data_IF_225651379446
#
_entry.id   IF_225651379446
#
_cell.length_a   1.000
_cell.length_b   1.000
_cell.length_c   1.000
_cell.angle_alpha   90.00
_cell.angle_beta   90.00
_cell.angle_gamma   90.00
#
_symmetry.space_group_name_H-M   'P 1'
#
loop_
_entity.id
_entity.type
_entity.pdbx_description
1 polymer ?
#
# COMPACT_ATOMS: atom_id res chain seq x y z
N UNK A 1 -3.75 -24.99 -32.97
CA UNK A 1 -3.00 -24.23 -31.65
C UNK A 1 -3.49 -23.08 -31.79
N UNK A 2 -3.54 -22.51 -32.85
CA UNK A 2 -3.37 -20.89 -33.47
C UNK A 2 -5.26 -20.70 -32.56
N UNK A 3 -6.20 -21.80 -32.72
CA UNK A 3 -7.49 -21.13 -32.16
C UNK A 3 -7.58 -21.30 -30.76
N UNK A 4 -6.99 -22.26 -29.99
CA UNK A 4 -6.63 -21.99 -28.18
C UNK A 4 -6.36 -20.56 -27.95
N UNK A 5 -4.83 -20.36 -28.60
CA UNK A 5 -4.48 -18.74 -28.39
C UNK A 5 -5.71 -17.87 -28.85
N UNK A 6 -6.29 -17.88 -29.72
CA UNK A 6 -7.41 -16.56 -29.93
C UNK A 6 -8.47 -17.06 -28.93
N UNK A 7 -9.23 -18.03 -28.52
CA UNK A 7 -10.10 -17.98 -27.41
C UNK A 7 -9.36 -17.39 -26.21
N UNK A 8 -8.27 -17.56 -25.50
CA UNK A 8 -7.34 -17.57 -23.85
C UNK A 8 -7.55 -16.35 -24.74
N UNK A 9 -7.08 -15.32 -25.30
CA UNK A 9 -7.19 -14.09 -25.39
C UNK A 9 -8.33 -12.90 -25.00
N UNK A 10 -9.47 -14.19 -26.06
CA UNK A 10 -10.88 -13.45 -25.58
C UNK A 10 -11.07 -13.19 -24.29
N UNK A 11 -10.88 -14.37 -23.46
CA UNK A 11 -11.44 -14.96 -22.50
C UNK A 11 -10.64 -13.82 -21.14
N UNK A 12 -9.28 -13.44 -21.58
CA UNK A 12 -8.61 -12.61 -21.22
C UNK A 12 -8.79 -11.16 -20.97
N UNK A 13 -9.40 -10.80 -22.18
CA UNK A 13 -9.82 -9.10 -22.75
C UNK A 13 -10.87 -8.96 -21.97
N UNK A 14 -11.98 -10.30 -21.92
CA UNK A 14 -13.48 -10.18 -20.51
C UNK A 14 -12.97 -10.35 -19.25
N UNK A 15 -12.33 -10.67 -19.13
CA UNK A 15 -11.60 -10.33 -17.53
C UNK A 15 -11.05 -9.24 -17.24
N UNK A 16 -10.04 -8.72 -18.29
CA UNK A 16 -9.35 -7.62 -18.06
C UNK A 16 -10.31 -6.24 -18.09
N UNK A 17 -11.59 -6.25 -18.80
CA UNK A 17 -12.66 -4.84 -18.46
C UNK A 17 -13.21 -5.29 -17.52
N UNK A 18 -13.26 -6.44 -16.25
CA UNK A 18 -14.27 -6.31 -15.18
C UNK A 18 -12.80 -6.23 -14.12
N UNK A 19 -11.79 -5.98 -14.30
CA UNK A 19 -10.75 -4.96 -13.66
C UNK A 19 -10.89 -3.61 -13.69
N UNK A 20 -10.83 -3.24 -11.83
CA UNK A 20 -10.82 -1.83 -11.48
C UNK A 20 -9.41 -1.36 -11.66
N UNK A 21 -9.21 -0.54 -12.95
CA UNK A 21 -8.16 -0.19 -13.14
C UNK A 21 -8.07 1.52 -12.39
N UNK A 22 -6.83 1.19 -11.87
CA UNK A 22 -6.11 2.44 -10.71
C UNK A 22 -5.89 4.25 -11.18
N UNK A 23 -6.93 4.28 -12.53
CA UNK A 23 -6.48 5.21 -13.27
C UNK A 23 -7.93 5.48 -14.56
N UNK A 24 -8.64 6.81 -13.78
CA UNK A 24 -9.97 6.72 -14.91
C UNK A 24 -9.42 7.44 -15.89
N UNK A 25 -9.66 7.16 -17.02
CA UNK A 25 -9.40 7.27 -18.82
C UNK A 25 -10.02 8.78 -19.23
N UNK A 26 -11.65 8.98 -18.32
CA UNK A 26 -12.16 10.43 -18.59
C UNK A 26 -11.50 11.61 -17.68
N UNK A 27 -10.53 11.06 -16.82
CA UNK A 27 -10.76 12.42 -16.18
C UNK A 27 -8.83 12.50 -16.49
N UNK A 28 -8.51 13.91 -17.00
CA UNK A 28 -7.73 14.51 -17.23
C UNK A 28 -6.28 15.19 -15.97
N UNK A 29 -5.04 15.07 -15.89
CA UNK A 29 -3.82 15.27 -15.00
C UNK A 29 -4.19 14.26 -13.38
N UNK A 30 -3.95 14.87 -12.33
CA UNK A 30 -3.74 14.12 -11.26
C UNK A 30 -4.92 13.63 -10.40
N UNK A 31 -6.10 14.16 -10.90
CA UNK A 31 -7.20 13.51 -10.35
C UNK A 31 -7.51 12.15 -11.44
N UNK A 32 -7.03 11.92 -12.05
CA UNK A 32 -6.65 10.51 -12.68
C UNK A 32 -6.33 9.12 -11.94
N UNK A 33 -5.64 9.81 -10.82
CA UNK A 33 -5.13 8.50 -9.97
C UNK A 33 -5.41 8.80 -8.71
N UNK A 34 -6.68 9.42 -8.80
CA UNK A 34 -7.17 9.43 -7.23
C UNK A 34 -7.39 8.43 -6.30
N UNK A 35 -7.93 7.14 -6.87
CA UNK A 35 -8.11 6.07 -5.77
C UNK A 35 -6.75 5.34 -5.62
N UNK A 36 -5.82 5.43 -5.91
CA UNK A 36 -4.04 4.83 -6.21
C UNK A 36 -3.59 6.15 -5.03
N UNK A 37 -3.87 7.50 -5.01
CA UNK A 37 -2.93 8.14 -4.60
C UNK A 37 -4.02 7.92 -3.32
N UNK A 38 -5.22 8.06 -2.95
CA UNK A 38 -5.76 7.99 -1.53
C UNK A 38 -5.40 6.35 -0.85
N UNK A 39 -5.18 5.35 -1.53
CA UNK A 39 -4.74 4.21 -1.14
C UNK A 39 -3.54 4.46 -0.47
N UNK A 40 -2.60 5.12 -1.13
CA UNK A 40 -1.35 5.20 -0.85
C UNK A 40 -1.05 5.86 0.70
N UNK A 41 -2.14 7.01 0.67
CA UNK A 41 -2.00 7.98 1.47
C UNK A 41 -2.14 7.35 2.90
N UNK A 42 -3.43 6.68 2.97
CA UNK A 42 -3.81 5.74 3.94
C UNK A 42 -2.61 4.83 4.21
N UNK A 43 -1.87 3.93 3.66
CA UNK A 43 -0.92 3.14 4.20
C UNK A 43 0.43 3.99 4.21
N UNK A 44 0.43 5.17 4.29
CA UNK A 44 2.05 5.98 4.40
C UNK A 44 1.62 6.53 5.90
N UNK A 45 0.18 7.05 6.38
CA UNK A 45 -0.38 7.29 7.67
C UNK A 45 -0.37 6.44 8.88
N UNK A 46 -0.68 5.31 8.14
CA UNK A 46 -0.39 3.85 8.64
C UNK A 46 0.57 3.41 9.11
N UNK A 47 1.85 3.43 8.39
CA UNK A 47 3.51 3.05 8.80
C UNK A 47 3.88 4.20 9.46
N UNK A 48 3.75 5.72 9.64
CA UNK A 48 4.08 6.56 10.89
C UNK A 48 3.02 6.61 11.78
N UNK A 49 2.25 6.02 11.54
CA UNK A 49 1.62 5.63 13.10
C UNK A 49 2.02 4.50 14.15
N UNK A 50 2.37 3.85 13.69
CA UNK A 50 2.81 2.34 13.84
C UNK A 50 3.94 2.52 14.39
N UNK A 51 4.81 2.66 13.10
CA UNK A 51 6.23 3.63 13.33
C UNK A 51 6.67 4.34 14.52
N UNK A 52 6.08 5.39 14.31
CA UNK A 52 5.74 6.16 15.94
C UNK A 52 5.44 5.33 17.28
N UNK A 53 4.49 4.74 17.15
CA UNK A 53 4.27 3.91 18.23
C UNK A 53 5.37 3.22 18.92
N UNK A 54 5.73 2.20 18.17
CA UNK A 54 6.59 1.43 18.28
C UNK A 54 8.01 2.12 18.67
N UNK A 55 8.49 2.80 18.11
CA UNK A 55 9.81 3.64 18.61
C UNK A 55 9.88 4.07 20.22
N UNK A 56 8.18 5.05 20.26
CA UNK A 56 8.13 5.19 21.52
C UNK A 56 7.72 4.14 22.55
N UNK A 57 8.02 3.00 22.19
CA UNK A 57 7.64 2.01 23.33
C UNK A 57 9.70 2.40 23.63
N UNK A 58 10.20 1.42 22.41
CA UNK A 58 11.50 1.11 22.17
C UNK A 58 12.25 2.51 23.10
N UNK A 59 11.96 3.53 22.95
CA UNK A 59 12.50 5.00 23.77
C UNK A 59 12.26 4.14 25.04
N UNK A 60 10.90 4.22 25.40
CA UNK A 60 10.71 4.18 26.80
C UNK A 60 11.99 2.85 27.85
N UNK A 61 11.50 1.55 26.72
CA UNK A 61 11.99 0.81 27.09
C UNK A 61 14.09 1.02 27.43
N UNK A 62 14.22 1.14 26.56
CA UNK A 62 16.37 1.59 26.59
C UNK A 62 16.22 2.35 27.72
N UNK A 63 15.35 3.43 28.22
CA UNK A 63 15.51 4.32 29.42
C UNK A 63 15.84 4.01 30.43
N UNK A 64 14.80 3.32 30.04
CA UNK A 64 14.05 2.29 31.91
C UNK A 64 15.16 0.93 31.96
N UNK A 65 15.90 0.27 30.98
CA UNK A 65 16.99 -0.55 31.24
C UNK A 65 18.05 0.47 31.42
N UNK A 66 18.48 1.62 30.87
CA UNK A 66 19.85 2.15 31.17
C UNK A 66 19.72 2.47 32.83
N UNK A 67 18.63 2.84 33.09
CA UNK A 67 18.49 3.37 34.47
C UNK A 67 18.41 2.29 35.06
N UNK A 68 18.03 0.94 34.97
CA UNK A 68 18.25 -0.03 36.23
C UNK A 68 19.80 -0.75 36.46
N UNK A 69 19.96 -0.56 34.78
CA UNK A 69 21.33 -1.16 34.74
C UNK A 69 22.64 -0.27 35.20
N UNK A 70 22.43 1.18 35.50
CA UNK A 70 23.60 2.10 35.71
C UNK A 70 23.31 2.15 37.94
N UNK A 71 22.09 1.31 38.08
CA UNK A 71 21.60 1.33 39.55
C UNK A 71 22.38 0.28 40.22
N UNK A 72 22.67 -1.15 39.64
CA UNK A 72 23.47 -1.45 40.38
C UNK A 72 24.73 -1.98 39.65
#
# INVERSE_FOLDING_TARGET
MITKIKNFLGEVKVELQKASWPWDPKEKGFRRYKELSDSTVVVVISMILLGGCVAFFDFALVNFVHFFTRLH
#
